data_IF_550562983641
#
_entry.id   IF_550562983641
#
_cell.length_a   1.000
_cell.length_b   1.000
_cell.length_c   1.000
_cell.angle_alpha   90.00
_cell.angle_beta   90.00
_cell.angle_gamma   90.00
#
_symmetry.space_group_name_H-M   'P 1'
#
loop_
_entity.id
_entity.type
_entity.pdbx_description
1 polymer ?
#
# COMPACT_ATOMS: atom_id res chain seq x y z
N UNK A 1 9.31 -1.66 20.60
CA UNK A 1 9.63 -1.82 18.66
C UNK A 1 8.06 -1.44 17.79
N UNK A 2 7.72 -0.40 17.24
CA UNK A 2 6.02 -0.38 16.64
C UNK A 2 6.39 0.14 15.57
N UNK A 3 7.65 0.08 15.00
CA UNK A 3 7.59 0.66 13.76
C UNK A 3 7.09 -0.19 12.55
N UNK A 4 6.62 -1.97 12.84
CA UNK A 4 5.41 -2.68 11.74
C UNK A 4 4.38 -2.27 12.03
N UNK A 5 4.11 -1.98 13.08
CA UNK A 5 2.56 -1.61 13.35
C UNK A 5 2.18 -0.22 13.04
N UNK A 6 2.59 0.62 13.33
CA UNK A 6 2.78 1.94 12.68
C UNK A 6 2.45 2.04 11.22
N UNK A 7 3.74 1.43 10.36
CA UNK A 7 3.78 1.05 8.79
C UNK A 7 2.57 0.03 8.01
N UNK A 8 2.14 -0.92 8.86
CA UNK A 8 1.20 -1.77 8.49
C UNK A 8 -0.59 -1.09 8.64
N UNK A 9 -0.71 -0.26 9.65
CA UNK A 9 -1.87 0.97 9.66
C UNK A 9 -1.53 1.72 8.60
N UNK A 10 -0.79 2.77 8.20
CA UNK A 10 -0.48 3.64 7.73
C UNK A 10 -0.60 3.24 5.74
N UNK A 11 0.12 1.87 5.87
CA UNK A 11 -0.16 1.36 4.24
C UNK A 11 -1.55 1.01 3.91
N UNK A 12 -2.05 0.49 5.00
CA UNK A 12 -3.52 0.23 4.71
C UNK A 12 -4.44 1.20 4.50
N UNK A 13 -4.28 2.75 5.32
CA UNK A 13 -4.65 3.85 5.16
C UNK A 13 -4.35 4.60 3.74
N UNK A 14 -3.67 4.47 3.31
CA UNK A 14 -2.98 4.60 2.11
C UNK A 14 -3.61 4.17 0.73
N UNK A 15 -3.89 3.19 1.26
CA UNK A 15 -4.94 1.96 0.51
C UNK A 15 -4.69 0.81 -0.16
N UNK A 16 -3.46 -0.22 0.76
CA UNK A 16 -3.13 -1.47 0.71
C UNK A 16 -4.29 -2.72 1.72
N UNK A 17 -4.50 -3.48 0.41
CA UNK A 17 -5.84 -4.19 1.60
C UNK A 17 -5.90 -4.69 2.49
N UNK A 18 -4.39 -5.56 2.78
CA UNK A 18 -4.36 -6.06 3.90
C UNK A 18 -3.09 -5.90 4.62
N UNK A 19 -2.90 -6.98 5.62
CA UNK A 19 -1.25 -7.23 6.22
C UNK A 19 -1.47 -8.28 6.89
N UNK A 20 0.32 -8.78 6.85
CA UNK A 20 0.70 -10.05 7.75
C UNK A 20 1.34 -9.67 9.16
N UNK A 21 0.90 -8.22 9.84
CA UNK A 21 1.59 -8.35 11.08
C UNK A 21 -0.10 -8.61 11.50
N UNK A 22 0.05 -9.15 12.63
CA UNK A 22 -1.08 -9.88 13.84
C UNK A 22 -1.32 -8.33 14.74
N UNK A 23 -0.27 -7.87 14.76
CA UNK A 23 -0.62 -6.85 16.15
C UNK A 23 -1.28 -5.92 15.74
N UNK A 24 -1.32 -5.52 14.37
CA UNK A 24 -2.61 -4.66 14.19
C UNK A 24 -4.30 -5.28 14.76
N UNK A 25 -4.32 -6.37 14.67
CA UNK A 25 -5.83 -7.02 14.79
C UNK A 25 -6.49 -6.40 16.26
N UNK A 26 -4.83 -6.64 17.49
CA UNK A 26 -5.19 -6.32 18.52
C UNK A 26 -5.14 -4.82 18.80
N UNK A 27 -4.13 -4.22 18.68
CA UNK A 27 -3.63 -2.78 18.69
C UNK A 27 -4.98 -1.81 18.92
N UNK A 28 -5.69 -2.25 17.28
CA UNK A 28 -6.88 -1.24 16.81
C UNK A 28 -8.36 -1.57 16.77
N UNK A 29 -8.42 -2.87 17.34
CA UNK A 29 -10.32 -3.58 18.27
C UNK A 29 -10.44 -3.69 16.39
N UNK A 30 -10.63 -3.03 15.59
CA UNK A 30 -10.85 -3.35 14.76
C UNK A 30 -10.63 -3.22 12.96
N UNK A 31 -10.88 -4.32 11.96
CA UNK A 31 -10.80 -3.55 10.21
C UNK A 31 -9.60 -4.50 9.78
N UNK A 32 -8.29 -4.55 10.06
CA UNK A 32 -7.52 -4.17 9.18
C UNK A 32 -7.22 -5.77 8.16
N UNK A 33 -7.57 -6.05 6.70
CA UNK A 33 -7.54 -7.39 6.75
C UNK A 33 -6.02 -8.42 7.28
N UNK A 34 -6.50 -9.12 7.54
CA UNK A 34 -4.67 -10.16 7.70
C UNK A 34 -4.97 -10.98 6.39
N UNK A 35 -3.56 -10.65 5.98
CA UNK A 35 -3.21 -11.76 4.71
C UNK A 35 -1.59 -12.45 5.14
N UNK A 36 -1.54 -13.54 4.61
CA UNK A 36 -0.47 -14.40 4.64
C UNK A 36 -0.73 -16.06 4.62
N UNK A 37 0.52 -16.56 3.99
CA UNK A 37 0.70 -18.14 3.23
C UNK A 37 1.29 -18.95 4.35
N UNK A 38 1.99 -19.52 3.59
CA UNK A 38 3.36 -20.42 4.47
C UNK A 38 4.75 -19.43 3.86
N UNK A 39 5.46 -20.27 4.38
CA UNK A 39 6.83 -19.57 4.15
C UNK A 39 7.91 -21.20 4.04
N UNK A 40 9.00 -20.76 3.03
CA UNK A 40 9.88 -21.51 3.04
C UNK A 40 10.19 -22.66 3.65
N UNK A 41 10.62 -21.97 4.98
CA UNK A 41 10.81 -22.75 6.17
C UNK A 41 9.73 -24.09 6.34
N UNK A 42 8.65 -23.72 6.29
CA UNK A 42 7.49 -24.93 6.42
C UNK A 42 7.79 -26.07 5.13
N UNK A 43 7.74 -24.98 4.28
CA UNK A 43 7.96 -26.31 2.69
C UNK A 43 8.90 -27.28 2.89
N UNK A 44 10.17 -26.64 3.13
CA UNK A 44 11.76 -27.34 3.12
C UNK A 44 12.21 -28.28 4.82
N UNK A 45 11.22 -28.20 5.45
CA UNK A 45 10.59 -28.83 6.64
C UNK A 45 10.26 -30.67 6.32
N UNK A 46 9.92 -30.78 5.00
CA UNK A 46 9.17 -32.19 4.66
C UNK A 46 10.13 -32.46 3.77
N UNK A 47 10.91 -34.19 3.92
CA UNK A 47 11.35 -34.41 3.36
C UNK A 47 11.11 -35.44 1.95
N UNK A 48 9.76 -36.03 2.18
CA UNK A 48 8.91 -36.92 1.67
C UNK A 48 7.80 -36.56 1.70
N UNK A 49 6.94 -37.84 1.31
CA UNK A 49 5.22 -37.63 1.52
C UNK A 49 5.10 -38.49 2.98
N UNK A 50 6.26 -39.06 3.25
CA UNK A 50 6.00 -40.25 4.15
C UNK A 50 5.90 -39.00 5.86
N UNK A 51 6.91 -37.80 5.92
CA UNK A 51 6.43 -36.92 6.80
C UNK A 51 5.56 -36.18 7.12
N UNK A 52 4.18 -36.64 6.43
CA UNK A 52 2.56 -35.88 6.16
C UNK A 52 2.65 -36.61 7.78
N UNK A 53 2.25 -35.96 8.96
CA UNK A 53 1.68 -36.63 9.95
C UNK A 53 -0.28 -36.19 10.17
N UNK A 54 -1.08 -37.57 9.73
CA UNK A 54 -2.02 -37.16 9.97
C UNK A 54 -2.57 -36.69 10.82
N UNK A 55 -3.53 -36.18 10.96
CA UNK A 55 -4.36 -35.14 12.09
C UNK A 55 -5.56 -35.11 11.60
N UNK A 56 -6.84 -35.21 12.74
CA UNK A 56 -8.41 -34.42 12.09
C UNK A 56 -8.09 -33.20 11.28
N UNK A 57 -9.32 -33.34 10.31
CA UNK A 57 -8.92 -32.53 8.75
C UNK A 57 -10.55 -32.47 8.37
N UNK A 58 -11.01 -31.43 8.41
CA UNK A 58 -12.11 -30.68 7.57
C UNK A 58 -12.56 -31.66 5.69
N UNK A 59 -10.78 -31.95 5.60
CA UNK A 59 -10.94 -32.73 4.29
C UNK A 59 -10.86 -34.42 4.63
N UNK A 60 -11.08 -34.55 5.47
CA UNK A 60 -11.37 -36.33 5.73
C UNK A 60 -10.05 -36.91 5.92
N UNK A 61 -10.03 -38.43 6.19
CA UNK A 61 -8.59 -38.96 6.63
C UNK A 61 -8.09 -39.66 5.16
N UNK A 62 -8.98 -39.67 4.07
CA UNK A 62 -8.03 -40.30 3.02
C UNK A 62 -7.49 -39.28 2.28
N UNK A 63 -7.80 -37.77 2.39
CA UNK A 63 -7.49 -36.78 1.56
C UNK A 63 -5.96 -36.89 1.11
N UNK A 64 -5.01 -37.62 2.00
CA UNK A 64 -3.40 -37.61 1.69
C UNK A 64 -3.32 -39.05 0.37
N UNK A 65 -4.09 -39.92 0.54
CA UNK A 65 -4.37 -40.56 -0.62
C UNK A 65 -5.10 -40.17 -1.71
N UNK A 66 -5.95 -39.30 -1.46
CA UNK A 66 -6.60 -38.19 -2.62
C UNK A 66 -5.74 -37.57 -3.20
N UNK A 67 -4.69 -36.69 -2.49
CA UNK A 67 -4.09 -35.83 -2.81
C UNK A 67 -2.56 -36.54 -3.94
N UNK A 68 -1.88 -38.09 -3.72
CA UNK A 68 -1.15 -38.89 -4.49
C UNK A 68 -2.22 -39.27 -5.75
N UNK A 69 -3.24 -39.61 -5.47
CA UNK A 69 -3.80 -40.40 -6.92
C UNK A 69 -4.24 -39.01 -7.45
N UNK A 70 -4.54 -38.14 -7.49
CA UNK A 70 -4.95 -36.61 -8.07
C UNK A 70 -3.62 -35.89 -8.59
N UNK A 71 -2.17 -36.22 -7.76
CA UNK A 71 -0.94 -35.90 -8.33
C UNK A 71 -0.62 -37.20 -9.39
N UNK A 72 -1.23 -38.31 -9.43
CA UNK A 72 -0.57 -39.24 -10.40
C UNK A 72 -1.53 -39.24 -12.18
N UNK A 73 -2.90 -38.57 -11.53
CA UNK A 73 -3.64 -38.58 -13.01
C UNK A 73 -2.95 -36.90 -13.70
N UNK A 74 -2.78 -36.19 -12.79
CA UNK A 74 -2.36 -35.00 -12.89
C UNK A 74 -1.34 -34.80 -13.71
N UNK A 75 -0.26 -35.49 -13.32
CA UNK A 75 1.21 -35.34 -14.26
C UNK A 75 0.96 -36.26 -15.26
N UNK A 76 -0.15 -36.92 -15.79
CA UNK A 76 -0.13 -37.63 -17.36
C UNK A 76 -1.04 -36.31 -18.18
N UNK A 77 -0.73 -34.87 -17.67
CA UNK A 77 -1.51 -33.97 -18.17
C UNK A 77 -0.37 -33.23 -19.79
N UNK A 78 0.46 -33.24 -18.98
CA UNK A 78 1.39 -32.47 -19.79
C UNK A 78 2.76 -33.58 -20.24
N UNK A 79 3.04 -33.52 -21.78
CA UNK A 79 4.10 -34.25 -22.23
C UNK A 79 5.34 -34.88 -21.61
N UNK A 80 5.72 -33.97 -20.86
CA UNK A 80 7.16 -34.55 -19.88
C UNK A 80 6.77 -35.95 -19.10
N UNK A 81 7.50 -37.01 -19.61
CA UNK A 81 7.43 -37.67 -18.88
C UNK A 81 8.34 -38.23 -17.40
N UNK A 82 9.01 -36.96 -17.23
CA UNK A 82 9.70 -36.95 -15.80
C UNK A 82 9.25 -36.18 -15.17
N UNK A 83 8.09 -35.66 -14.73
CA UNK A 83 7.29 -34.84 -13.83
C UNK A 83 7.54 -35.80 -12.47
N UNK A 84 7.40 -37.02 -12.45
CA UNK A 84 7.45 -37.62 -11.52
C UNK A 84 8.69 -37.34 -10.54
N UNK A 85 9.92 -37.18 -11.31
CA UNK A 85 11.58 -37.32 -11.04
C UNK A 85 11.89 -35.46 -10.64
N UNK A 86 11.11 -34.17 -11.10
CA UNK A 86 11.37 -33.40 -11.13
C UNK A 86 10.79 -32.34 -9.50
N UNK A 87 9.32 -33.20 -9.54
CA UNK A 87 8.56 -32.32 -8.43
C UNK A 87 8.83 -33.41 -7.40
N UNK A 88 9.07 -32.65 -6.32
CA UNK A 88 9.96 -32.83 -4.93
C UNK A 88 8.21 -33.26 -4.17
N UNK A 89 8.47 -34.34 -3.65
CA UNK A 89 7.43 -35.45 -2.38
C UNK A 89 7.61 -34.17 -1.20
N UNK A 90 8.30 -33.71 -0.49
CA UNK A 90 8.35 -33.13 0.52
C UNK A 90 7.57 -31.92 0.54
N UNK A 91 7.87 -31.23 -0.80
CA UNK A 91 6.98 -30.32 -1.15
C UNK A 91 5.28 -30.55 -1.36
N UNK A 92 5.17 -31.83 -1.97
CA UNK A 92 3.76 -32.26 -1.71
C UNK A 92 2.93 -32.15 -0.83
N UNK A 93 3.71 -33.10 0.56
CA UNK A 93 3.81 -33.20 1.96
C UNK A 93 3.26 -32.23 2.06
N UNK A 94 3.94 -30.91 2.50
CA UNK A 94 3.47 -29.68 2.88
C UNK A 94 2.43 -28.98 2.63
N UNK A 95 2.15 -28.96 0.81
CA UNK A 95 1.09 -28.49 0.52
C UNK A 95 -0.39 -29.60 1.37
N UNK A 96 0.01 -30.78 1.42
CA UNK A 96 -0.91 -31.35 1.40
C UNK A 96 -1.30 -31.28 3.35
N UNK A 97 -0.19 -31.20 4.22
CA UNK A 97 -0.51 -30.90 5.44
C UNK A 97 -0.88 -29.54 5.79
N UNK A 98 -0.33 -28.47 4.80
CA UNK A 98 -1.10 -27.03 5.16
C UNK A 98 -2.70 -26.85 5.17
N UNK A 99 -3.03 -27.39 3.58
CA UNK A 99 -4.28 -28.03 2.90
C UNK A 99 -4.93 -28.31 3.97
N UNK A 100 -4.56 -29.31 4.80
CA UNK A 100 -5.31 -30.44 5.79
C UNK A 100 -5.45 -29.36 6.98
N UNK A 101 -4.74 -28.57 7.58
CA UNK A 101 -4.84 -27.46 8.26
C UNK A 101 -5.95 -26.59 8.27
N UNK A 102 -5.18 -25.77 6.69
CA UNK A 102 -6.39 -24.75 6.56
C UNK A 102 -7.15 -24.92 5.11
N UNK A 103 -8.08 -25.76 5.32
CA UNK A 103 -8.78 -25.62 3.77
C UNK A 103 -9.46 -24.78 3.41
N UNK A 104 -9.74 -23.24 3.83
CA UNK A 104 -10.55 -22.53 3.27
C UNK A 104 -9.60 -21.26 2.74
N UNK A 105 -8.58 -21.53 3.35
CA UNK A 105 -7.44 -20.65 2.98
C UNK A 105 -6.02 -21.15 2.27
N UNK A 106 -6.10 -22.31 1.89
CA UNK A 106 -5.00 -23.07 1.17
C UNK A 106 -4.48 -22.14 -0.07
N UNK A 107 -3.14 -21.69 0.70
CA UNK A 107 -2.43 -20.72 -0.95
C UNK A 107 -0.90 -21.07 -0.69
N UNK A 108 -0.44 -21.55 -1.92
CA UNK A 108 1.04 -21.94 -2.03
C UNK A 108 2.01 -21.09 -2.48
N UNK A 109 3.10 -21.64 -1.51
CA UNK A 109 4.44 -21.12 -1.95
C UNK A 109 5.49 -21.50 -3.00
N UNK A 110 5.24 -21.78 -4.29
CA UNK A 110 5.37 -22.72 -5.21
C UNK A 110 7.03 -22.85 -5.56
N UNK A 111 7.75 -21.53 -5.22
CA UNK A 111 9.30 -21.73 -5.79
C UNK A 111 10.62 -21.67 -4.80
N UNK A 112 9.76 -23.12 -3.67
CA UNK A 112 11.20 -23.66 -3.06
C UNK A 112 12.03 -24.18 -3.66
N UNK A 113 11.64 -24.88 -4.66
CA UNK A 113 12.51 -25.62 -5.57
C UNK A 113 12.87 -25.59 -6.88
N UNK A 114 11.11 -25.31 -7.70
CA UNK A 114 11.38 -24.93 -8.72
C UNK A 114 9.88 -25.08 -9.10
N UNK A 115 9.63 -23.58 -9.35
CA UNK A 115 8.31 -23.21 -9.75
C UNK A 115 7.32 -23.93 -10.65
N UNK A 116 8.15 -23.95 -11.96
CA UNK A 116 7.15 -24.84 -12.86
C UNK A 116 7.22 -26.50 -13.41
N UNK A 117 8.13 -26.88 -12.75
CA UNK A 117 8.25 -28.32 -12.64
C UNK A 117 8.31 -28.60 -10.98
N UNK A 118 8.06 -28.44 -10.31
CA UNK A 118 7.65 -28.99 -8.67
C UNK A 118 6.74 -28.31 -7.94
N UNK A 119 6.63 -27.02 -8.12
CA UNK A 119 5.58 -26.06 -7.12
C UNK A 119 4.54 -26.03 -7.83
N UNK A 120 4.30 -25.65 -8.98
CA UNK A 120 2.59 -25.52 -9.10
C UNK A 120 2.47 -26.76 -9.85
N UNK A 121 2.61 -28.39 -10.33
CA UNK A 121 2.19 -29.15 -9.92
C UNK A 121 1.89 -29.81 -9.16
N UNK A 122 2.64 -29.46 -7.89
CA UNK A 122 2.23 -29.74 -6.61
C UNK A 122 1.15 -29.30 -6.33
N UNK A 123 1.01 -28.18 -6.49
CA UNK A 123 -0.15 -27.34 -5.75
C UNK A 123 -1.55 -27.74 -6.46
N UNK A 124 -1.49 -27.87 -7.88
CA UNK A 124 -2.27 -28.32 -9.03
C UNK A 124 -2.93 -29.81 -8.17
N UNK A 125 -2.09 -30.51 -8.08
CA UNK A 125 -2.52 -32.09 -7.31
C UNK A 125 -3.37 -31.91 -6.19
N UNK A 126 -3.21 -30.90 -5.04
CA UNK A 126 -3.30 -31.10 -3.61
C UNK A 126 -4.84 -29.78 -4.23
N UNK A 127 -4.82 -29.08 -5.16
CA UNK A 127 -5.88 -28.47 -4.97
C UNK A 127 -7.07 -29.29 -6.28
N UNK A 128 -6.31 -30.14 -7.03
CA UNK A 128 -7.18 -31.16 -7.69
C UNK A 128 -8.10 -32.48 -6.60
N UNK A 129 -7.31 -32.58 -5.43
CA UNK A 129 -8.06 -33.17 -4.41
C UNK A 129 -8.56 -32.53 -3.49
N UNK A 130 -8.97 -31.35 -3.74
CA UNK A 130 -9.70 -30.36 -2.54
C UNK A 130 -10.78 -30.10 -3.18
N UNK A 131 -10.96 -29.86 -4.54
CA UNK A 131 -12.10 -29.19 -5.66
C UNK A 131 -12.98 -30.59 -5.76
N UNK A 132 -12.29 -31.99 -5.68
CA UNK A 132 -12.87 -33.65 -5.70
C UNK A 132 -13.87 -33.64 -4.38
N UNK A 133 -13.60 -32.74 -3.31
CA UNK A 133 -14.36 -32.56 -1.91
C UNK A 133 -15.25 -31.54 -1.68
N UNK A 134 -14.97 -30.96 -3.02
CA UNK A 134 -15.94 -29.57 -2.72
C UNK A 134 -15.25 -28.53 -1.59
N UNK A 135 -13.71 -28.46 -1.68
CA UNK A 135 -13.15 -27.88 -1.31
C UNK A 135 -12.45 -26.70 -1.93
N UNK A 136 -12.27 -25.48 -1.75
CA UNK A 136 -11.79 -24.77 -2.73
C UNK A 136 -10.62 -23.85 -2.58
N UNK A 137 -9.25 -24.07 -2.78
CA UNK A 137 -8.02 -23.57 -3.08
C UNK A 137 -8.05 -22.37 -3.62
N UNK A 138 -7.39 -21.36 -2.66
CA UNK A 138 -6.90 -19.95 -3.03
C UNK A 138 -6.52 -19.63 -4.21
N UNK A 139 -5.08 -20.29 -4.17
CA UNK A 139 -4.24 -19.78 -5.32
C UNK A 139 -2.38 -20.42 -5.11
N UNK A 140 -1.61 -19.60 -5.27
CA UNK A 140 -0.44 -19.55 -5.19
C UNK A 140 0.13 -18.68 -5.11
N UNK A 141 1.53 -18.55 -4.21
CA UNK A 141 2.52 -17.46 -4.61
C UNK A 141 3.73 -17.35 -4.90
N UNK A 142 4.61 -16.82 -5.71
CA UNK A 142 5.72 -16.54 -6.55
C UNK A 142 6.14 -15.54 -5.71
N UNK A 143 8.00 -16.05 -4.98
CA UNK A 143 8.57 -14.70 -4.55
C UNK A 143 9.95 -14.69 -5.26
N UNK A 144 10.06 -15.22 -6.08
CA UNK A 144 11.32 -15.47 -6.92
C UNK A 144 10.94 -15.91 -8.76
N UNK A 145 12.34 -14.86 -9.08
CA UNK A 145 12.34 -15.33 -10.65
C UNK A 145 11.92 -14.45 -11.82
N UNK A 146 11.85 -14.75 -12.76
CA UNK A 146 10.86 -13.84 -13.17
C UNK A 146 9.64 -13.94 -13.61
N UNK A 147 9.21 -12.98 -12.73
CA UNK A 147 7.56 -13.24 -12.16
C UNK A 147 6.43 -12.73 -13.07
N UNK A 148 6.90 -11.95 -14.18
CA UNK A 148 6.32 -11.87 -15.90
C UNK A 148 5.87 -13.25 -16.30
N UNK A 149 7.20 -13.85 -16.31
CA UNK A 149 6.84 -15.29 -16.81
C UNK A 149 6.49 -16.07 -16.37
N UNK A 150 6.86 -16.54 -15.41
CA UNK A 150 6.24 -17.17 -14.25
C UNK A 150 4.71 -17.34 -14.03
N UNK A 151 3.85 -16.13 -14.12
CA UNK A 151 2.39 -15.71 -13.62
C UNK A 151 2.06 -16.25 -14.67
N UNK A 152 2.31 -16.02 -15.91
CA UNK A 152 1.90 -16.57 -17.36
C UNK A 152 1.37 -17.93 -17.76
N UNK A 153 2.72 -18.40 -17.13
CA UNK A 153 3.24 -20.34 -17.50
C UNK A 153 2.52 -20.42 -16.07
N UNK A 154 2.46 -20.23 -15.47
CA UNK A 154 1.49 -20.96 -14.15
C UNK A 154 0.03 -20.22 -14.29
N UNK A 155 -0.66 -19.52 -14.94
CA UNK A 155 -2.10 -19.28 -15.60
C UNK A 155 -1.93 -20.51 -16.92
N UNK A 156 -1.08 -20.50 -17.49
CA UNK A 156 -1.46 -21.42 -18.65
C UNK A 156 -1.87 -23.29 -17.94
N UNK A 157 -0.83 -23.23 -17.11
CA UNK A 157 -1.37 -24.52 -16.17
C UNK A 157 -2.57 -24.95 -15.65
N UNK A 158 -2.93 -24.04 -15.34
CA UNK A 158 -4.15 -23.82 -14.62
C UNK A 158 -5.38 -23.90 -15.62
N UNK A 159 -5.07 -23.61 -16.57
CA UNK A 159 -6.38 -23.56 -17.71
C UNK A 159 -6.15 -25.26 -18.33
N UNK A 160 -4.90 -25.55 -18.66
CA UNK A 160 -5.25 -26.60 -19.08
C UNK A 160 -5.70 -27.80 -18.28
N UNK A 161 -5.65 -27.72 -16.83
CA UNK A 161 -6.16 -28.93 -15.63
C UNK A 161 -7.19 -28.63 -15.85
N UNK A 162 -8.06 -27.14 -15.63
CA UNK A 162 -9.45 -26.61 -15.79
C UNK A 162 -9.89 -27.47 -17.14
N UNK A 163 -9.39 -27.24 -18.49
CA UNK A 163 -9.35 -27.77 -19.28
C UNK A 163 -9.38 -29.51 -19.21
N UNK A 164 -8.60 -30.16 -18.67
CA UNK A 164 -8.57 -31.66 -18.29
C UNK A 164 -9.80 -32.14 -17.42
N UNK A 165 -9.72 -31.34 -16.25
CA UNK A 165 -10.44 -32.08 -14.97
C UNK A 165 -12.19 -31.28 -14.96
N UNK A 166 -12.14 -30.18 -15.49
CA UNK A 166 -13.57 -29.84 -15.13
C UNK A 166 -13.72 -28.74 -14.18
N UNK A 167 -12.95 -28.87 -13.40
CA UNK A 167 -12.68 -27.47 -12.27
C UNK A 167 -12.04 -26.20 -12.09
N UNK A 168 -12.28 -25.35 -11.67
CA UNK A 168 -12.25 -23.88 -11.93
C UNK A 168 -10.33 -23.28 -11.65
N UNK A 169 -9.94 -24.46 -12.10
CA UNK A 169 -8.29 -24.00 -11.75
C UNK A 169 -7.94 -22.65 -12.54
N UNK A 170 -8.66 -22.49 -13.23
CA UNK A 170 -7.99 -20.57 -14.13
C UNK A 170 -8.60 -19.47 -13.58
N UNK A 171 -9.49 -19.61 -12.08
CA UNK A 171 -9.73 -18.81 -11.18
C UNK A 171 -8.71 -18.57 -9.93
N UNK A 172 -7.89 -19.42 -9.89
CA UNK A 172 -7.18 -19.17 -8.58
C UNK A 172 -6.23 -18.13 -8.28
N UNK A 173 -6.29 -17.32 -7.70
CA UNK A 173 -5.53 -16.61 -7.28
C UNK A 173 -3.82 -16.72 -7.61
N UNK A 174 -3.00 -15.66 -8.30
CA UNK A 174 -1.24 -15.67 -8.37
C UNK A 174 -1.02 -14.40 -7.77
N UNK A 175 -0.35 -14.48 -6.36
CA UNK A 175 0.31 -13.95 -5.62
C UNK A 175 1.53 -13.23 -5.87
N UNK A 176 1.99 -12.52 -6.23
CA UNK A 176 3.87 -12.02 -6.93
C UNK A 176 4.11 -11.22 -5.47
N UNK A 177 5.08 -11.90 -4.72
CA UNK A 177 6.02 -11.15 -3.55
C UNK A 177 7.53 -11.01 -4.17
N UNK A 178 8.59 -10.29 -3.76
CA UNK A 178 9.73 -9.98 -4.05
C UNK A 178 10.36 -8.58 -4.28
N UNK A 179 10.62 -8.00 -3.15
CA UNK A 179 11.28 -6.78 -3.31
C UNK A 179 10.39 -5.60 -4.37
N UNK A 180 9.16 -5.91 -4.45
CA UNK A 180 8.38 -5.05 -5.32
C UNK A 180 8.35 -3.82 -4.85
N UNK A 181 8.36 -3.39 -5.82
CA UNK A 181 8.13 -1.25 -5.35
C UNK A 181 7.27 -0.64 -7.35
N UNK A 182 6.89 0.51 -6.80
CA UNK A 182 6.28 1.21 -8.08
C UNK A 182 6.69 0.90 -9.26
N UNK A 183 8.31 1.04 -9.53
CA UNK A 183 8.91 1.03 -10.79
C UNK A 183 9.04 -0.72 -11.31
N UNK A 184 9.28 -1.58 -10.54
CA UNK A 184 9.20 -3.00 -10.87
C UNK A 184 7.55 -3.35 -11.07
N UNK A 185 6.87 -2.87 -9.86
CA UNK A 185 5.19 -3.17 -10.79
C UNK A 185 5.07 -2.64 -11.86
N UNK A 186 5.27 -1.41 -12.59
CA UNK A 186 4.97 -0.73 -13.68
C UNK A 186 5.33 -1.79 -14.77
N UNK A 187 6.91 -2.09 -14.75
CA UNK A 187 7.75 -3.06 -15.57
C UNK A 187 6.64 -4.09 -15.71
N UNK A 188 6.10 -4.68 -14.69
CA UNK A 188 5.50 -5.84 -14.91
C UNK A 188 4.05 -5.66 -15.86
N UNK A 189 3.36 -4.69 -15.31
CA UNK A 189 2.20 -4.03 -15.86
C UNK A 189 2.74 -4.53 -17.63
N UNK A 190 3.83 -3.53 -17.71
CA UNK A 190 3.96 -3.25 -19.67
C UNK A 190 4.54 -4.17 -19.89
N UNK A 191 4.93 -5.41 -19.54
CA UNK A 191 5.48 -6.66 -19.78
C UNK A 191 4.42 -7.83 -19.98
N UNK A 192 3.08 -7.39 -19.22
CA UNK A 192 2.12 -7.95 -18.93
C UNK A 192 1.86 -9.44 -18.39
N UNK A 193 1.40 -9.34 -17.33
CA UNK A 193 1.24 -10.34 -16.26
C UNK A 193 0.01 -11.05 -16.16
N UNK A 194 0.07 -12.32 -14.97
CA UNK A 194 -1.22 -12.99 -14.63
C UNK A 194 -1.41 -12.98 -13.46
N UNK A 195 -1.02 -11.75 -12.44
CA UNK A 195 -0.89 -11.55 -10.97
C UNK A 195 -2.24 -10.69 -10.56
N UNK A 196 -2.77 -11.62 -9.36
CA UNK A 196 -3.91 -10.81 -9.06
C UNK A 196 -3.58 -10.38 -7.89
N UNK A 197 -2.76 -10.13 -7.18
CA UNK A 197 -2.04 -9.86 -5.71
C UNK A 197 -0.23 -9.49 -5.70
N UNK A 198 -0.39 -8.12 -4.57
CA UNK A 198 1.18 -7.54 -5.11
C UNK A 198 1.57 -7.98 -3.29
N UNK A 199 2.39 -9.06 -3.19
CA UNK A 199 2.85 -8.78 -1.54
C UNK A 199 4.05 -7.68 -1.80
N UNK A 200 3.88 -6.61 -0.50
CA UNK A 200 4.98 -5.86 -0.77
C UNK A 200 5.01 -5.65 0.84
N UNK A 201 6.67 -5.61 1.03
CA UNK A 201 7.27 -5.62 2.07
C UNK A 201 8.38 -4.25 2.61
N UNK A 202 9.87 -4.57 2.08
CA UNK A 202 10.63 -3.90 2.29
C UNK A 202 10.66 -2.06 1.99
N UNK A 203 10.35 -2.18 0.82
CA UNK A 203 10.14 -0.95 -0.04
C UNK A 203 8.78 -0.10 0.91
N UNK A 204 7.87 -0.23 0.97
CA UNK A 204 6.67 0.32 1.62
C UNK A 204 6.96 0.54 2.85
N UNK A 205 7.15 -0.74 3.98
CA UNK A 205 7.51 -0.47 5.56
C UNK A 205 8.45 0.95 5.73
N UNK A 206 9.90 0.39 4.85
CA UNK A 206 10.82 1.28 5.25
C UNK A 206 11.01 2.79 4.50
N UNK A 207 10.05 2.55 3.67
CA UNK A 207 9.93 3.86 2.46
C UNK A 207 11.47 4.06 2.27
N UNK A 208 11.53 3.09 1.25
CA UNK A 208 13.02 3.08 0.70
C UNK A 208 13.50 4.04 0.14
N UNK A 209 13.04 4.65 -0.76
CA UNK A 209 13.58 5.71 -1.64
C UNK A 209 13.57 7.29 -1.10
N UNK A 210 12.51 7.12 0.22
CA UNK A 210 12.79 8.40 0.93
C UNK A 210 12.35 8.04 2.29
N UNK A 211 13.26 7.82 3.21
CA UNK A 211 13.16 7.49 4.58
C UNK A 211 12.47 8.00 5.38
N UNK A 212 12.59 9.39 5.17
CA UNK A 212 12.29 11.13 5.79
C UNK A 212 11.15 11.38 5.30
N UNK A 213 10.84 12.21 5.80
CA UNK A 213 9.75 13.57 4.92
C UNK A 213 10.23 14.69 5.31
N UNK A 214 11.03 14.90 6.17
CA UNK A 214 11.77 16.26 6.40
C UNK A 214 10.85 17.29 7.43
N UNK A 215 9.72 16.64 8.08
CA UNK A 215 8.85 17.29 8.84
C UNK A 215 9.60 17.86 10.07
N UNK A 216 9.09 19.02 10.14
CA UNK A 216 9.97 20.49 11.23
C UNK A 216 8.89 20.58 12.02
N UNK A 217 9.02 20.73 13.70
CA UNK A 217 8.21 22.30 14.59
C UNK A 217 9.39 23.23 14.87
N UNK A 218 8.08 24.36 14.86
CA UNK A 218 8.94 25.39 14.81
C UNK A 218 8.20 26.10 15.49
N UNK A 219 8.49 27.24 16.55
CA UNK A 219 7.78 28.67 17.53
C UNK A 219 7.97 29.38 16.14
N UNK A 220 6.53 29.72 16.16
CA UNK A 220 5.87 31.05 14.85
C UNK A 220 5.67 32.11 16.06
N UNK A 221 5.68 31.92 17.13
CA UNK A 221 4.89 32.94 17.91
C UNK A 221 4.35 32.97 19.56
N UNK A 222 5.11 34.14 20.41
CA UNK A 222 5.16 33.58 21.51
C UNK A 222 4.19 35.14 22.09
N UNK A 223 4.17 34.76 23.07
CA UNK A 223 2.61 35.88 23.63
C UNK A 223 1.90 36.69 22.70
N UNK A 224 1.86 36.57 21.75
CA UNK A 224 1.32 37.18 21.12
C UNK A 224 2.39 38.22 19.65
N UNK A 225 3.86 37.80 20.03
CA UNK A 225 4.56 38.02 19.52
C UNK A 225 5.41 37.25 18.35
N UNK A 226 5.07 37.93 16.94
CA UNK A 226 5.69 36.74 15.57
C UNK A 226 7.03 36.68 16.45
N UNK A 227 7.10 34.96 15.56
CA UNK A 227 8.82 34.31 15.74
C UNK A 227 9.17 33.78 14.00
N UNK A 228 10.32 34.31 13.67
CA UNK A 228 10.60 34.18 12.49
C UNK A 228 12.41 33.65 12.91
N UNK A 229 12.33 32.48 12.07
CA UNK A 229 14.54 32.20 12.12
C UNK A 229 14.67 32.07 10.21
N UNK A 230 15.43 32.84 10.05
CA UNK A 230 16.09 33.06 8.69
C UNK A 230 17.28 31.91 8.43
N UNK A 231 17.27 31.68 7.37
CA UNK A 231 18.11 30.55 6.69
C UNK A 231 18.70 31.43 5.42
N UNK A 232 20.02 30.98 5.25
CA UNK A 232 20.68 31.10 3.94
C UNK A 232 19.61 30.43 2.95
N UNK A 233 19.32 29.17 2.54
CA UNK A 233 18.15 29.22 1.90
C UNK A 233 16.98 29.49 2.58
N UNK A 234 16.15 30.68 1.25
CA UNK A 234 15.17 31.40 1.47
C UNK A 234 13.76 30.57 1.84
N UNK A 235 13.41 29.09 1.23
CA UNK A 235 12.92 28.42 1.21
C UNK A 235 12.53 27.56 2.81
N UNK A 236 13.56 27.40 3.41
CA UNK A 236 13.96 26.87 4.74
C UNK A 236 13.99 27.81 5.89
N UNK A 237 13.01 29.49 5.65
CA UNK A 237 12.67 30.40 6.40
C UNK A 237 11.39 29.61 6.85
N UNK A 238 11.01 30.15 8.40
CA UNK A 238 10.02 29.96 9.49
C UNK A 238 8.91 30.85 9.34
N UNK A 239 7.64 30.16 9.10
CA UNK A 239 6.25 31.41 8.77
C UNK A 239 6.00 32.06 10.17
N UNK A 240 5.81 33.18 10.16
CA UNK A 240 5.65 33.71 11.39
C UNK A 240 4.35 33.92 11.86
N UNK A 241 3.70 33.97 13.23
CA UNK A 241 2.29 34.25 14.03
C UNK A 241 1.94 32.77 13.82
N UNK A 242 1.03 32.31 15.11
CA UNK A 242 -0.22 31.58 14.45
C UNK A 242 -0.97 31.98 12.81
N UNK A 243 -1.63 30.61 12.60
CA UNK A 243 -2.40 30.62 10.92
C UNK A 243 -2.74 29.67 11.23
N UNK A 244 -4.13 30.28 10.13
CA UNK A 244 -5.12 29.54 9.50
C UNK A 244 -4.72 28.52 7.80
N UNK A 245 -5.28 28.03 7.50
CA UNK A 245 -4.92 26.84 6.71
C UNK A 245 -6.23 26.52 5.64
N UNK A 246 -6.12 26.68 4.66
CA UNK A 246 -8.07 26.59 3.84
C UNK A 246 -7.34 25.44 2.41
N UNK A 247 -8.15 24.88 1.90
CA UNK A 247 -8.51 24.48 0.90
C UNK A 247 -9.15 24.79 -0.09
N UNK A 248 -8.82 25.60 -1.28
CA UNK A 248 -10.24 25.98 -2.08
C UNK A 248 -10.04 25.27 -3.37
N UNK A 249 -11.65 24.99 -3.54
CA UNK A 249 -12.10 23.83 -4.52
C UNK A 249 -12.55 25.26 -5.66
N UNK A 250 -11.98 24.64 -7.26
CA UNK A 250 -12.60 25.44 -8.00
C UNK A 250 -14.11 24.93 -7.73
N UNK A 251 -15.17 25.65 -9.50
CA UNK A 251 -15.60 25.41 -9.98
C UNK A 251 -16.30 23.95 -9.98
N UNK A 252 -15.30 23.31 -10.21
CA UNK A 252 -15.76 21.69 -10.59
C UNK A 252 -15.83 21.10 -9.53
N UNK A 253 -15.37 21.84 -8.69
CA UNK A 253 -15.03 21.01 -7.14
C UNK A 253 -13.73 19.97 -6.73
N UNK A 254 -12.93 20.35 -7.44
CA UNK A 254 -11.42 19.77 -7.41
C UNK A 254 -10.09 21.00 -6.78
N UNK A 255 -9.92 20.83 -5.92
CA UNK A 255 -8.84 20.71 -5.19
C UNK A 255 -7.67 21.90 -6.14
N UNK A 256 -7.53 23.28 -5.97
CA UNK A 256 -6.61 23.89 -6.68
C UNK A 256 -5.72 24.78 -5.99
N UNK A 257 -6.03 25.03 -4.73
CA UNK A 257 -5.09 25.84 -4.12
C UNK A 257 -5.01 25.79 -2.15
N UNK A 258 -4.21 25.46 -1.79
CA UNK A 258 -4.01 25.40 -0.47
C UNK A 258 -3.45 27.14 0.09
N UNK A 259 -4.59 27.80 0.82
CA UNK A 259 -4.46 28.71 1.30
C UNK A 259 -4.34 29.20 2.68
N UNK A 260 -2.56 29.83 3.18
CA UNK A 260 -2.43 30.11 4.71
C UNK A 260 -2.70 31.36 4.70
N UNK A 261 -3.36 31.89 6.14
CA UNK A 261 -3.23 32.96 6.16
C UNK A 261 -3.55 33.79 8.04
N UNK A 262 -2.86 34.18 8.52
CA UNK A 262 -3.17 34.62 10.21
C UNK A 262 -4.01 34.59 10.57
N UNK A 263 -4.08 33.29 11.65
CA UNK A 263 -5.28 33.03 12.15
C UNK A 263 -6.33 34.05 12.75
N UNK A 264 -6.08 35.12 13.00
CA UNK A 264 -6.53 36.42 13.11
C UNK A 264 -7.85 36.90 12.32
N UNK A 265 -7.45 36.19 11.37
CA UNK A 265 -7.82 36.92 9.81
C UNK A 265 -9.38 35.96 10.09
N UNK A 266 -10.45 36.66 9.37
CA UNK A 266 -11.87 36.22 8.93
C UNK A 266 -11.88 34.74 7.91
N UNK A 267 -12.54 33.62 7.94
CA UNK A 267 -12.12 32.61 7.10
C UNK A 267 -12.94 33.08 5.48
N UNK A 268 -11.84 32.83 4.71
CA UNK A 268 -12.41 32.98 3.30
C UNK A 268 -13.89 32.37 3.17
N UNK A 269 -14.48 33.63 2.34
CA UNK A 269 -16.13 33.21 2.09
C UNK A 269 -16.22 32.38 0.48
N UNK A 270 -17.01 31.39 0.27
CA UNK A 270 -17.15 31.12 -0.93
C UNK A 270 -18.13 31.89 -1.94
N UNK A 271 -17.91 32.09 -2.93
CA UNK A 271 -18.05 33.29 -4.02
C UNK A 271 -17.52 34.61 -4.39
N UNK A 272 -16.96 34.66 -2.89
CA UNK A 272 -15.94 35.90 -2.81
C UNK A 272 -14.79 35.70 -3.59
N UNK A 273 -14.17 36.78 -4.71
CA UNK A 273 -12.93 36.99 -4.62
C UNK A 273 -11.81 37.18 -4.09
N UNK A 274 -11.16 36.26 -4.22
CA UNK A 274 -9.27 36.16 -2.85
C UNK A 274 -8.25 36.49 -4.15
N UNK A 275 -7.25 37.18 -3.62
CA UNK A 275 -5.79 36.94 -4.13
C UNK A 275 -5.07 35.99 -3.52
N UNK A 276 -4.38 35.01 -4.38
CA UNK A 276 -3.60 34.02 -3.71
C UNK A 276 -2.14 34.81 -4.40
N UNK A 277 -1.17 34.23 -3.35
CA UNK A 277 0.19 34.82 -4.07
C UNK A 277 0.94 33.62 -3.21
N UNK A 278 2.30 33.82 -4.21
CA UNK A 278 3.18 32.25 -3.43
C UNK A 278 4.19 33.59 -2.50
N UNK A 279 4.66 32.76 -1.43
CA UNK A 279 5.70 33.27 -0.51
C UNK A 279 7.09 33.59 -1.46
N UNK A 280 7.78 32.91 -1.86
CA UNK A 280 8.65 32.82 -2.76
C UNK A 280 8.71 33.42 -4.00
N UNK A 281 7.86 32.89 -4.89
CA UNK A 281 7.68 32.94 -6.25
C UNK A 281 6.55 34.25 -6.71
N UNK A 282 7.02 35.64 -6.65
CA UNK A 282 6.28 36.90 -7.25
C UNK A 282 5.42 36.74 -7.74
N UNK A 283 5.61 36.02 -9.58
CA UNK A 283 5.14 35.71 -10.49
C UNK A 283 4.22 34.82 -10.44
N UNK A 284 4.34 34.00 -9.49
CA UNK A 284 2.98 32.94 -8.95
C UNK A 284 1.92 33.26 -8.34
N UNK A 285 1.04 34.23 -8.78
CA UNK A 285 -0.27 34.93 -8.17
C UNK A 285 -1.67 34.90 -9.13
N UNK A 286 -2.87 34.64 -8.22
CA UNK A 286 -4.18 34.96 -9.19
C UNK A 286 -4.89 35.32 -7.89
N UNK A 287 -6.05 35.74 -8.94
CA UNK A 287 -7.12 35.70 -8.34
C UNK A 287 -7.81 34.36 -8.22
N UNK A 288 -8.17 34.02 -7.13
CA UNK A 288 -9.29 32.92 -6.79
C UNK A 288 -10.67 33.17 -6.85
N UNK A 289 -11.83 32.33 -6.83
CA UNK A 289 -12.91 32.51 -6.83
C UNK A 289 -13.63 31.21 -6.15
N UNK A 290 -12.89 30.44 -4.37
CA UNK A 290 -13.52 29.59 -4.46
C UNK A 290 -14.82 28.91 -4.63
N UNK A 291 -15.53 27.95 -5.21
CA UNK A 291 -16.74 27.24 -4.41
C UNK A 291 -17.12 26.88 -3.79
N UNK A 292 -15.92 25.72 -2.80
CA UNK A 292 -15.91 25.40 -1.54
C UNK A 292 -14.70 26.00 -0.97
N UNK A 293 -14.89 26.54 0.63
CA UNK A 293 -13.55 26.72 1.42
C UNK A 293 -13.64 25.59 2.22
N UNK A 294 -12.52 24.67 2.25
CA UNK A 294 -12.05 23.60 3.50
C UNK A 294 -11.17 24.44 4.77
N UNK A 295 -11.71 24.00 5.92
CA UNK A 295 -10.46 24.25 6.78
C UNK A 295 -9.65 22.96 6.81
N UNK A 296 -8.32 23.02 6.95
CA UNK A 296 -7.57 22.11 7.13
C UNK A 296 -6.77 21.74 8.29
N UNK A 297 -6.94 22.80 9.24
CA UNK A 297 -6.47 22.57 10.61
C UNK A 297 -8.05 22.68 11.72
N UNK A 298 -8.04 21.45 12.06
CA UNK A 298 -8.90 21.39 12.85
C UNK A 298 -8.51 21.09 14.60
N UNK A 299 -9.15 21.88 15.33
CA UNK A 299 -8.93 21.35 16.61
C UNK A 299 -9.38 20.19 17.47
N UNK A 300 -8.57 19.33 17.71
CA UNK A 300 -8.68 17.87 18.04
C UNK A 300 -8.45 17.79 20.05
N UNK A 301 -7.56 18.37 20.32
CA UNK A 301 -6.71 18.75 22.04
C UNK A 301 -7.50 20.31 22.29
N UNK A 302 -8.41 20.19 23.53
CA UNK A 302 -7.75 22.04 24.23
C UNK A 302 -8.18 21.63 25.45
N UNK A 303 -7.41 22.64 25.87
CA UNK A 303 -6.87 22.56 27.29
C UNK A 303 -6.42 21.32 27.38
N UNK A 304 -5.93 20.23 27.09
CA UNK A 304 -5.51 18.94 27.52
C UNK A 304 -6.75 18.03 27.37
N UNK A 305 -7.45 18.35 26.87
CA UNK A 305 -8.75 17.42 26.67
C UNK A 305 -9.42 17.00 25.09
N UNK A 306 -9.30 16.02 24.96
CA UNK A 306 -9.98 15.59 23.66
C UNK A 306 -11.66 16.24 23.28
N UNK A 307 -11.46 17.02 22.08
CA UNK A 307 -13.01 17.89 22.05
C UNK A 307 -13.45 17.16 20.22
N UNK A 308 -12.37 16.61 20.05
CA UNK A 308 -13.30 15.23 18.81
C UNK A 308 -12.72 14.66 18.83
N UNK A 309 -13.98 13.59 18.47
CA UNK A 309 -13.61 12.04 18.68
C UNK A 309 -12.69 11.42 17.53
N UNK A 310 -11.78 10.35 18.24
CA UNK A 310 -11.08 9.98 16.97
C UNK A 310 -11.41 9.36 16.07
N UNK A 311 -11.36 9.67 14.95
CA UNK A 311 -11.92 8.98 13.79
C UNK A 311 -11.43 7.29 13.51
N UNK A 312 -12.30 6.46 12.76
CA UNK A 312 -11.54 4.89 12.87
C UNK A 312 -10.36 4.67 11.51
N UNK A 313 -9.95 4.00 11.47
CA UNK A 313 -9.36 3.41 10.39
C UNK A 313 -9.41 3.63 8.59
N UNK A 314 -11.24 2.95 9.19
CA UNK A 314 -11.42 2.90 7.63
C UNK A 314 -12.64 4.14 7.40
N UNK A 315 -13.05 5.19 8.08
CA UNK A 315 -13.17 6.46 7.75
C UNK A 315 -12.32 6.97 7.31
N UNK A 316 -10.83 6.82 8.25
CA UNK A 316 -9.90 7.51 7.98
C UNK A 316 -9.22 7.23 6.15
N UNK A 317 -9.24 5.95 6.25
CA UNK A 317 -9.24 5.30 4.38
C UNK A 317 -9.94 6.10 3.68
N UNK A 318 -11.33 5.55 4.30
CA UNK A 318 -12.06 6.21 3.38
C UNK A 318 -12.28 7.52 2.52
N UNK A 319 -11.76 8.66 3.63
CA UNK A 319 -11.46 10.16 3.55
C UNK A 319 -10.20 10.33 2.60
N UNK A 320 -8.94 9.48 2.45
CA UNK A 320 -7.72 9.58 1.73
C UNK A 320 -8.13 9.10 0.02
N UNK A 321 -8.66 7.97 -0.09
CA UNK A 321 -9.64 7.50 -1.42
C UNK A 321 -9.72 8.36 -1.62
N UNK A 322 -10.95 9.02 -1.62
CA UNK A 322 -11.87 9.99 -2.19
C UNK A 322 -10.94 11.28 -2.18
N UNK A 323 -10.47 11.62 -1.06
CA UNK A 323 -9.43 12.84 -1.78
C UNK A 323 -8.40 12.74 -2.88
N UNK A 324 -7.65 11.17 -3.04
CA UNK A 324 -6.93 11.16 -3.77
C UNK A 324 -7.72 11.31 -5.60
N UNK A 325 -8.64 10.95 -5.29
CA UNK A 325 -9.59 10.88 -6.61
C UNK A 325 -10.33 12.39 -7.10
N UNK A 326 -10.13 13.29 -6.43
CA UNK A 326 -10.39 14.77 -6.21
C UNK A 326 -9.22 15.67 -6.88
N UNK A 327 -8.30 15.06 -7.06
CA UNK A 327 -7.11 16.25 -7.34
C UNK A 327 -7.33 15.47 -8.64
N UNK A 328 -6.58 16.49 -9.07
CA UNK A 328 -6.19 16.38 -11.21
C UNK A 328 -5.37 14.89 -11.19
N UNK A 329 -4.78 14.80 -12.17
CA UNK A 329 -4.09 13.15 -12.21
C UNK A 329 -2.52 13.89 -12.50
N UNK A 330 -2.43 15.05 -12.73
CA UNK A 330 -1.09 15.36 -13.28
C UNK A 330 -0.49 15.91 -12.08
N UNK A 331 -1.09 16.32 -10.59
CA UNK A 331 -0.30 16.09 -9.37
C UNK A 331 -0.15 14.78 -9.03
N UNK A 332 -1.08 13.45 -9.46
CA UNK A 332 -0.50 12.07 -8.94
C UNK A 332 0.15 11.40 -9.70
N UNK A 333 0.61 11.83 -10.32
CA UNK A 333 1.77 11.10 -11.25
C UNK A 333 2.92 10.93 -10.68
N UNK A 334 3.62 10.00 -10.89
CA UNK A 334 5.03 9.40 -10.20
C UNK A 334 5.90 10.26 -11.03
N UNK A 335 5.89 10.49 -11.85
CA UNK A 335 7.07 10.90 -12.47
C UNK A 335 7.00 12.23 -12.93
N UNK A 336 7.58 14.06 -12.37
CA UNK A 336 7.51 15.15 -12.59
C UNK A 336 5.83 15.41 -12.23
N UNK A 337 5.75 15.27 -11.22
CA UNK A 337 4.02 15.95 -11.04
C UNK A 337 4.37 17.24 -11.18
N UNK A 338 2.74 17.83 -11.98
CA UNK A 338 2.47 19.22 -11.35
C UNK A 338 2.74 20.00 -9.69
N UNK A 339 3.68 20.67 -9.23
CA UNK A 339 3.69 21.15 -8.08
C UNK A 339 2.00 22.00 -7.78
N UNK A 340 1.68 21.28 -6.68
CA UNK A 340 0.02 22.10 -6.04
C UNK A 340 0.47 23.19 -5.19
N UNK A 341 -0.30 24.00 -5.63
CA UNK A 341 -0.47 25.51 -5.26
C UNK A 341 -0.35 25.56 -4.00
N UNK A 342 0.35 26.25 -2.92
CA UNK A 342 0.02 26.41 -1.94
C UNK A 342 0.47 28.18 -1.60
N UNK A 343 -0.45 29.06 -1.25
CA UNK A 343 -0.06 30.68 -1.46
C UNK A 343 -0.70 31.38 -0.10
N UNK A 344 -0.20 32.08 0.05
CA UNK A 344 -0.88 32.95 1.12
C UNK A 344 -1.82 34.46 0.61
N UNK A 345 -2.83 34.87 1.63
CA UNK A 345 -3.36 36.43 1.37
C UNK A 345 -2.34 37.40 1.04
N UNK A 346 -2.70 38.23 0.37
CA UNK A 346 -1.94 39.62 0.79
C UNK A 346 -1.47 40.12 1.72
N UNK A 347 -2.37 40.47 2.54
CA UNK A 347 -2.07 40.61 3.98
C UNK A 347 -0.90 40.03 4.59
N UNK A 348 -1.06 38.49 4.49
CA UNK A 348 -0.06 37.62 5.23
C UNK A 348 1.40 37.55 4.17
N UNK A 349 1.14 37.80 3.30
CA UNK A 349 2.44 38.09 1.95
C UNK A 349 3.46 39.08 2.71
N UNK A 350 2.59 40.33 2.57
CA UNK A 350 3.40 41.53 2.65
C UNK A 350 3.69 42.10 4.47
N UNK A 351 2.92 40.98 5.22
CA UNK A 351 3.53 41.21 6.71
C UNK A 351 4.82 40.19 7.05
N UNK A 352 5.14 38.85 6.08
CA UNK A 352 5.73 38.09 6.16
C UNK A 352 7.25 38.76 5.66
N UNK A 353 7.60 39.61 4.39
CA UNK A 353 8.15 40.19 4.12
C UNK A 353 9.04 41.74 4.71
N UNK A 354 7.86 41.86 5.14
CA UNK A 354 8.09 43.15 5.96
C UNK A 354 9.40 42.62 7.02
N UNK A 355 8.51 41.47 7.72
CA UNK A 355 9.60 40.92 8.87
C UNK A 355 10.95 39.74 8.93
N UNK A 356 10.91 39.60 7.16
CA UNK A 356 11.95 39.08 6.58
C UNK A 356 12.83 40.17 6.73
N UNK A 357 12.55 41.44 6.15
CA UNK A 357 13.19 42.98 5.49
C UNK A 357 14.20 43.14 7.18
N UNK A 358 12.96 43.54 8.11
CA UNK A 358 13.41 43.48 9.43
C UNK A 358 14.60 43.09 10.45
N UNK A 359 14.33 41.55 9.89
CA UNK A 359 15.11 40.67 10.67
C UNK A 359 16.53 39.93 9.74
N UNK A 360 16.38 40.26 8.47
CA UNK A 360 17.78 40.06 7.63
C UNK A 360 19.17 40.99 8.46
N UNK A 361 19.89 40.40 8.55
CA UNK A 361 21.22 41.49 8.65
C UNK A 361 21.51 42.13 7.69
N UNK A 362 22.34 43.54 7.83
CA UNK A 362 22.60 44.10 7.32
C UNK A 362 24.08 44.45 6.77
N UNK A 363 25.01 43.75 6.14
CA UNK A 363 26.40 43.61 5.84
C UNK A 363 26.70 45.09 5.37
N UNK A 364 27.73 45.63 5.60
CA UNK A 364 28.33 46.79 5.02
C UNK A 364 29.62 45.62 4.09
N UNK A 365 29.67 45.78 2.87
CA UNK A 365 30.93 45.19 2.46
C UNK A 365 32.42 46.46 1.62
N UNK A 366 33.19 46.11 2.43
CA UNK A 366 34.40 47.39 1.90
C UNK A 366 35.19 46.29 0.35
#
# INVERSE_FOLDING_TARGET
PDGALTASRYAYLGSFDGTSNVQVKAAYRFGIPLAGTMSHAFVSSFSSFMDLRLSPSPLGPDFPQAVMSARDLLFGVWPEANFHQMAKEGELAAFAAYAMTFPDNFLALVDTYNTLSSGIPNFLAVALAMFKLGAKPKGVRIDSGDLAYLSREARRMFKQCEEAFGFPFGGLSIVLSNDLNEATITALNDEGHEADVFGIGTNVVTCQAQPALGVVYKLVELEGKPCMKLSEDVEKTSLPTAKAAYRLYNKEGVPAVDLIQSASMPRPVCGEKLFCKDLYADKRRCFFIPKTVEELLIVFIQEGRLINPLETIEVSRARCVRQLQLFRGDHLRLHAPTEYKVSTTEEYYKFFHEMWNTTAPIHTLE
#
